data_IF_629294195303
#
_entry.id   IF_629294195303
#
_cell.length_a   1.000
_cell.length_b   1.000
_cell.length_c   1.000
_cell.angle_alpha   90.00
_cell.angle_beta   90.00
_cell.angle_gamma   90.00
#
_symmetry.space_group_name_H-M   'P 1'
#
loop_
_entity.id
_entity.type
_entity.pdbx_description
1 polymer ?
#
# COMPACT_ATOMS: atom_id res chain seq x y z
N UNK A 1 19.22 5.70 14.07
CA UNK A 1 19.10 5.95 12.69
C UNK A 1 19.44 7.65 12.68
N UNK A 2 19.06 7.83 11.41
CA UNK A 2 19.32 9.56 11.18
C UNK A 2 17.79 9.76 10.98
N UNK A 3 17.52 10.62 11.39
CA UNK A 3 15.58 11.14 11.57
C UNK A 3 15.50 10.85 10.20
N UNK A 4 16.25 11.19 8.94
CA UNK A 4 15.94 11.73 7.65
C UNK A 4 15.79 10.36 7.10
N UNK A 5 16.46 9.41 7.31
CA UNK A 5 16.39 8.09 6.62
C UNK A 5 15.29 7.24 7.22
N UNK A 6 14.67 7.31 8.50
CA UNK A 6 13.51 7.06 9.06
C UNK A 6 11.96 7.50 8.49
N UNK A 7 12.29 8.91 7.88
CA UNK A 7 11.20 9.61 7.33
C UNK A 7 11.15 9.31 5.49
N UNK A 8 11.89 8.64 5.11
CA UNK A 8 11.89 8.43 3.65
C UNK A 8 11.81 6.96 3.77
N UNK A 9 11.95 5.96 4.68
CA UNK A 9 11.77 4.62 4.29
C UNK A 9 10.19 4.52 4.74
N UNK A 10 9.96 5.56 5.79
CA UNK A 10 8.38 5.67 6.68
C UNK A 10 7.52 6.49 5.28
N UNK A 11 8.15 7.16 4.05
CA UNK A 11 7.11 7.65 3.62
C UNK A 11 6.82 6.82 2.01
N UNK A 12 7.88 6.12 1.85
CA UNK A 12 8.21 5.21 1.13
C UNK A 12 7.12 3.48 1.40
N UNK A 13 7.15 3.45 2.45
CA UNK A 13 6.31 2.12 3.14
C UNK A 13 4.69 2.44 3.07
N UNK A 14 4.60 3.79 3.01
CA UNK A 14 3.32 4.33 3.30
C UNK A 14 2.69 4.76 1.64
N UNK A 15 3.50 4.91 0.82
CA UNK A 15 3.21 5.66 -0.60
C UNK A 15 3.05 3.91 -1.47
N UNK A 16 3.81 3.14 -1.02
CA UNK A 16 3.94 2.19 -1.49
C UNK A 16 2.22 1.34 -0.99
N UNK A 17 2.30 1.33 0.26
CA UNK A 17 0.49 0.93 0.50
C UNK A 17 -0.43 1.55 -0.17
N UNK A 18 -0.40 2.30 -0.17
CA UNK A 18 -1.58 3.62 -0.64
C UNK A 18 -1.33 3.09 -2.09
N UNK A 19 -0.47 3.13 -2.89
CA UNK A 19 -0.03 2.91 -4.14
C UNK A 19 -1.29 1.69 -4.71
N UNK A 20 -0.51 0.05 -3.92
CA UNK A 20 -1.03 -0.94 -3.77
C UNK A 20 -2.66 -0.88 -3.76
N UNK A 21 -3.18 -0.29 -2.61
CA UNK A 21 -4.50 -0.33 -1.98
C UNK A 21 -5.51 0.11 -3.43
N UNK A 22 -4.84 1.75 -3.94
CA UNK A 22 -5.42 2.45 -5.57
C UNK A 22 -5.82 1.34 -6.28
N UNK A 23 -4.88 0.51 -6.91
CA UNK A 23 -5.01 -0.21 -7.69
C UNK A 23 -5.94 -1.64 -7.51
N UNK A 24 -5.96 -2.53 -6.16
CA UNK A 24 -6.98 -3.34 -5.61
C UNK A 24 -8.04 -2.45 -5.69
N UNK A 25 -8.28 -1.18 -5.44
CA UNK A 25 -9.95 -1.06 -5.21
C UNK A 25 -10.33 -0.53 -6.36
N UNK A 26 -9.48 -0.37 -7.43
CA UNK A 26 -9.65 0.44 -8.96
C UNK A 26 -10.09 -1.24 -9.81
N UNK A 27 -9.98 -2.15 -9.00
CA UNK A 27 -10.31 -3.94 -10.18
C UNK A 27 -9.27 -3.26 -10.96
N UNK A 28 -7.86 -3.32 -10.91
CA UNK A 28 -7.15 -3.62 -11.79
C UNK A 28 -6.90 -2.79 -13.15
N UNK A 29 -7.86 -1.23 -13.04
CA UNK A 29 -8.30 -0.77 -14.13
C UNK A 29 -9.00 -1.56 -15.48
N UNK A 30 -10.17 -2.11 -14.74
CA UNK A 30 -11.18 -3.21 -15.83
C UNK A 30 -12.34 -2.43 -15.81
N UNK A 31 -12.75 -1.52 -14.89
CA UNK A 31 -14.04 -0.72 -15.76
C UNK A 31 -14.17 0.37 -15.60
N UNK A 32 -14.45 1.06 -16.75
CA UNK A 32 -15.47 2.39 -17.02
C UNK A 32 -15.44 2.83 -16.38
N UNK A 33 -14.40 4.52 -15.84
CA UNK A 33 -15.18 5.20 -15.01
C UNK A 33 -16.30 5.71 -15.36
N UNK A 34 -17.77 6.20 -14.31
CA UNK A 34 -19.16 6.71 -14.89
C UNK A 34 -18.69 8.28 -15.29
N UNK A 35 -17.08 9.07 -14.59
CA UNK A 35 -16.90 10.17 -14.51
C UNK A 35 -15.65 10.69 -16.03
N UNK A 36 -16.51 9.75 -17.12
CA UNK A 36 -16.10 10.21 -18.36
C UNK A 36 -13.55 10.45 -18.54
N UNK A 37 -13.36 10.06 -17.46
CA UNK A 37 -11.67 9.68 -17.50
C UNK A 37 -11.06 9.00 -18.40
N UNK A 38 -10.34 9.16 -18.69
CA UNK A 38 -9.10 8.14 -19.86
C UNK A 38 -9.00 6.82 -19.10
N UNK A 39 -9.24 6.38 -19.88
CA UNK A 39 -9.10 4.34 -19.86
C UNK A 39 -7.59 4.15 -19.89
N UNK A 40 -6.97 4.41 -18.50
CA UNK A 40 -5.51 3.50 -18.82
C UNK A 40 -5.89 2.34 -18.79
N UNK A 41 -5.87 1.56 -19.64
CA UNK A 41 -5.16 0.07 -20.08
C UNK A 41 -4.09 -0.08 -19.46
N UNK A 42 -4.05 -0.46 -18.40
CA UNK A 42 -3.26 -1.28 -17.56
C UNK A 42 -3.57 -2.77 -17.45
N UNK A 43 -3.53 -4.19 -18.86
CA UNK A 43 -3.82 -5.01 -18.66
C UNK A 43 -4.26 -5.41 -16.98
N UNK A 44 -4.96 -5.77 -17.08
CA UNK A 44 -5.51 -6.33 -15.33
C UNK A 44 -4.65 -7.44 -14.92
N UNK A 45 -4.51 -8.11 -15.14
CA UNK A 45 -2.79 -8.69 -14.93
C UNK A 45 -1.53 -8.11 -14.55
N UNK A 46 -1.17 -7.37 -14.81
CA UNK A 46 0.21 -6.69 -15.11
C UNK A 46 -0.03 -5.62 -13.65
N UNK A 47 -1.57 -4.98 -13.63
CA UNK A 47 -2.43 -4.15 -12.44
C UNK A 47 -1.87 -4.63 -11.28
N UNK A 48 -2.27 -5.80 -10.68
CA UNK A 48 -1.88 -7.12 -10.11
C UNK A 48 -0.58 -7.03 -9.46
N UNK A 49 0.20 -7.17 -10.69
CA UNK A 49 1.58 -7.76 -10.48
C UNK A 49 2.30 -6.04 -9.74
N UNK A 50 1.99 -5.19 -10.64
CA UNK A 50 2.58 -3.71 -10.04
C UNK A 50 2.32 -3.74 -8.39
N UNK A 51 0.90 -4.12 -8.34
CA UNK A 51 -0.13 -3.84 -6.89
C UNK A 51 1.12 -4.62 -5.90
N UNK A 52 0.64 -5.86 -5.93
CA UNK A 52 2.30 -7.03 -5.36
C UNK A 52 3.39 -6.62 -5.26
N UNK A 53 4.32 -5.94 -5.90
CA UNK A 53 5.47 -5.33 -5.92
C UNK A 53 5.35 -3.94 -4.67
N UNK A 54 4.47 -3.27 -5.18
CA UNK A 54 4.23 -1.83 -4.18
C UNK A 54 4.10 -2.59 -2.64
N UNK A 55 2.90 -3.50 -2.60
CA UNK A 55 2.31 -4.30 -1.22
C UNK A 55 4.03 -4.63 -0.72
N UNK A 56 5.15 -5.75 -1.43
CA UNK A 56 5.94 -6.34 -0.88
C UNK A 56 6.80 -4.57 -0.47
N UNK A 57 7.46 -3.91 -1.46
CA UNK A 57 8.08 -2.75 -0.77
C UNK A 57 7.57 -2.19 0.62
N UNK A 58 6.43 -1.93 0.46
CA UNK A 58 5.53 -1.36 2.01
C UNK A 58 6.03 -2.16 2.93
N UNK A 59 5.96 -3.55 2.90
CA UNK A 59 6.52 -4.72 3.45
C UNK A 59 7.37 -4.56 4.48
N UNK A 60 8.43 -4.58 3.06
CA UNK A 60 9.61 -4.72 3.58
C UNK A 60 10.06 -3.32 4.46
N UNK A 61 10.00 -1.90 4.08
CA UNK A 61 9.86 -0.67 4.40
C UNK A 61 9.64 -0.86 6.08
N UNK A 62 8.18 -1.54 6.38
CA UNK A 62 7.91 -1.80 7.46
C UNK A 62 8.68 -2.52 8.51
N UNK A 63 9.24 -3.51 7.70
CA UNK A 63 9.96 -4.75 8.57
C UNK A 63 11.28 -4.20 9.08
N UNK A 64 11.58 -3.61 7.90
CA UNK A 64 13.19 -2.40 8.51
C UNK A 64 13.09 -1.70 9.40
N UNK A 65 11.98 -0.82 9.32
CA UNK A 65 12.17 0.15 10.15
C UNK A 65 11.96 -0.55 11.86
N UNK A 66 10.81 -1.80 11.72
CA UNK A 66 10.70 -2.52 13.11
C UNK A 66 12.10 -3.25 13.28
N UNK A 67 13.14 -3.86 12.77
CA UNK A 67 14.01 -4.25 13.18
C UNK A 67 15.07 -3.15 13.50
N UNK A 68 15.13 -2.45 13.00
CA UNK A 68 15.73 -0.93 13.36
C UNK A 68 15.55 -0.42 14.70
N UNK A 69 14.30 0.01 15.17
CA UNK A 69 13.61 -0.11 16.37
C UNK A 69 13.94 -0.82 17.18
N UNK A 70 15.03 -2.14 17.27
CA UNK A 70 14.61 -3.46 17.75
C UNK A 70 13.33 -3.65 18.92
N UNK A 71 12.36 -3.85 17.85
CA UNK A 71 10.71 -3.93 18.51
C UNK A 71 10.66 -5.52 19.10
N UNK A 72 10.28 -4.97 19.94
CA UNK A 72 9.92 -6.22 20.95
C UNK A 72 8.79 -6.94 19.59
N UNK A 73 8.65 -8.46 20.59
CA UNK A 73 7.52 -9.15 19.30
C UNK A 73 5.98 -9.12 19.43
N UNK A 74 5.70 -8.17 20.74
CA UNK A 74 4.46 -7.68 20.59
C UNK A 74 4.27 -6.70 19.67
N UNK A 75 5.08 -5.77 20.08
CA UNK A 75 5.32 -4.65 18.76
C UNK A 75 5.36 -5.45 17.38
N UNK A 76 5.93 -6.06 17.30
CA UNK A 76 5.52 -6.68 15.65
C UNK A 76 4.31 -7.36 15.20
N UNK A 77 3.43 -8.54 16.20
CA UNK A 77 2.06 -8.36 15.81
C UNK A 77 1.12 -7.47 16.13
N UNK A 78 1.23 -6.31 16.31
CA UNK A 78 0.31 -4.91 16.54
C UNK A 78 0.90 -4.50 15.34
N UNK A 79 2.23 -4.28 14.51
CA UNK A 79 2.53 -3.94 13.32
C UNK A 79 1.86 -4.69 12.21
N UNK A 80 1.90 -5.89 12.57
CA UNK A 80 1.17 -6.70 11.38
C UNK A 80 -0.38 -6.77 11.49
N UNK A 81 -1.19 -6.46 12.78
CA UNK A 81 -2.47 -6.05 12.50
C UNK A 81 -2.71 -4.65 12.43
N UNK A 82 -2.24 -3.35 12.73
CA UNK A 82 -1.97 -2.33 12.04
C UNK A 82 -2.03 -2.37 10.98
N UNK A 83 -0.92 -3.32 9.83
CA UNK A 83 -0.94 -3.23 8.34
C UNK A 83 -1.88 -3.83 7.91
N UNK A 84 -2.47 -4.98 8.13
CA UNK A 84 -3.55 -5.19 7.63
C UNK A 84 -4.66 -4.33 7.69
N UNK A 85 -4.80 -3.82 8.87
CA UNK A 85 -6.10 -3.05 9.55
C UNK A 85 -6.23 -1.52 8.12
N UNK A 86 -4.95 -1.11 8.42
CA UNK A 86 -4.48 0.13 7.46
C UNK A 86 -4.77 -0.33 6.23
N UNK A 87 -3.92 -1.62 5.60
CA UNK A 87 -4.62 -1.66 4.44
C UNK A 87 -5.78 -2.34 3.98
N UNK A 88 -6.62 -2.46 4.69
CA UNK A 88 -8.33 -3.02 4.51
C UNK A 88 -8.74 -1.35 4.28
N UNK A 89 -8.69 -0.56 5.20
CA UNK A 89 -9.22 0.53 5.46
C UNK A 89 -9.01 1.43 4.41
N UNK A 90 -7.65 1.74 3.94
CA UNK A 90 -7.21 2.03 2.71
C UNK A 90 -7.49 1.96 1.65
N UNK A 91 -7.89 0.60 1.30
CA UNK A 91 -8.39 -0.36 0.05
C UNK A 91 -10.30 0.17 -0.41
N UNK A 92 -11.29 0.28 1.14
CA UNK A 92 -12.07 0.51 1.23
C UNK A 92 -12.55 1.82 1.12
N UNK A 93 -11.61 2.48 1.93
CA UNK A 93 -12.11 4.22 1.68
C UNK A 93 -11.92 4.78 0.24
N UNK A 94 -10.61 3.89 -0.79
CA UNK A 94 -10.29 4.42 -1.99
C UNK A 94 -11.13 3.87 -2.74
N UNK A 95 -12.26 2.54 -3.00
CA UNK A 95 -13.43 2.21 -2.86
C UNK A 95 -14.55 2.77 -2.89
N UNK A 96 -14.33 3.58 -1.93
CA UNK A 96 -16.00 4.65 -1.63
C UNK A 96 -15.48 5.41 -2.54
N UNK A 97 -14.45 6.37 -2.58
CA UNK A 97 -14.06 7.24 -3.19
C UNK A 97 -14.38 7.46 -4.88
N UNK A 98 -13.80 6.23 -5.48
CA UNK A 98 -14.29 5.11 -7.34
C UNK A 98 -15.60 5.56 -6.98
N UNK A 99 -16.18 4.85 -6.37
CA UNK A 99 -17.70 4.48 -6.91
C UNK A 99 -18.70 5.70 -6.62
#
# INVERSE_FOLDING_TARGET
MRKAQFAAVFSLAFFALAGGCLILAGHGFTTSSKRGHWSVFVPAPQAYVMAAIMFVLSLLGVVWLLQQARAPHRVWLMAAAGYAGTAFLLTRAWARWLH
#
